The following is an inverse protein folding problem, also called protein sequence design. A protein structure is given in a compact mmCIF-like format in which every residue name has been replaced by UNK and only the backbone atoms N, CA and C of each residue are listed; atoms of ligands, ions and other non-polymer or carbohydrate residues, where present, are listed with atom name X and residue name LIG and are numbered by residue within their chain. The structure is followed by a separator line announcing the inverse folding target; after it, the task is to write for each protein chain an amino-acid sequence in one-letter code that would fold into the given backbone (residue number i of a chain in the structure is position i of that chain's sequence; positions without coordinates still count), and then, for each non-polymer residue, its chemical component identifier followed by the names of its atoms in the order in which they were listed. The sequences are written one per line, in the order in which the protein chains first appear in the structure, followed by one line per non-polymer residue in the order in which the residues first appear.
data_IF_457143847206
#
_entry.id   IF_457143847206
#
_cell.length_a   1.000
_cell.length_b   1.000
_cell.length_c   1.000
_cell.angle_alpha   90.00
_cell.angle_beta   90.00
_cell.angle_gamma   90.00
#
_symmetry.space_group_name_H-M   'P 1'
#
loop_
_entity.id
_entity.type
_entity.pdbx_description
1 polymer ?
#
# COMPACT_ATOMS: atom_id res chain seq x y z
N UNK A 1 14.81 6.40 -26.16
CA UNK A 1 16.30 5.15 -26.28
C UNK A 1 15.91 4.12 -25.35
N UNK A 2 15.59 4.58 -24.13
CA UNK A 2 15.55 3.40 -22.88
C UNK A 2 14.49 2.02 -23.03
N UNK A 3 12.99 2.57 -23.71
CA UNK A 3 12.46 1.60 -24.12
C UNK A 3 12.93 0.65 -25.24
N UNK A 4 13.93 1.02 -25.74
CA UNK A 4 14.54 0.10 -27.01
C UNK A 4 15.04 -1.02 -26.60
N UNK A 5 16.49 -0.30 -25.28
CA UNK A 5 17.01 -1.25 -24.57
C UNK A 5 16.33 -2.31 -23.46
N UNK A 6 15.15 -1.96 -22.94
CA UNK A 6 14.78 -2.67 -21.98
C UNK A 6 13.83 -4.19 -23.01
N UNK A 7 13.52 -3.53 -24.37
CA UNK A 7 12.63 -4.61 -25.02
C UNK A 7 13.65 -5.72 -25.69
N UNK A 8 14.81 -5.25 -26.03
CA UNK A 8 16.13 -6.02 -26.49
C UNK A 8 16.84 -7.04 -25.24
N UNK A 9 16.40 -6.60 -23.98
CA UNK A 9 16.88 -7.44 -23.08
C UNK A 9 15.53 -7.26 -22.18
N UNK A 10 14.76 -8.22 -22.36
CA UNK A 10 13.87 -8.48 -21.17
C UNK A 10 14.29 -9.35 -20.31
N UNK A 11 13.43 -9.13 -18.89
CA UNK A 11 14.10 -9.80 -17.81
C UNK A 11 12.64 -10.75 -18.16
N UNK A 12 13.36 -12.49 -17.67
CA UNK A 12 12.44 -13.24 -17.64
C UNK A 12 11.44 -13.60 -16.30
N UNK A 13 10.60 -12.75 -15.96
CA UNK A 13 9.34 -12.78 -15.42
C UNK A 13 8.50 -13.75 -15.82
N UNK A 14 7.63 -14.44 -14.60
CA UNK A 14 6.52 -15.09 -15.01
C UNK A 14 4.99 -14.49 -14.51
N UNK A 15 4.49 -14.18 -15.26
CA UNK A 15 3.27 -13.22 -14.76
C UNK A 15 1.87 -14.20 -14.65
N UNK A 16 1.43 -14.62 -13.47
CA UNK A 16 0.62 -15.07 -13.55
C UNK A 16 -0.89 -14.18 -12.93
N UNK A 17 -1.68 -14.68 -13.44
CA UNK A 17 -3.18 -14.35 -12.79
C UNK A 17 -3.67 -14.94 -11.72
N UNK A 18 -3.94 -14.29 -10.42
CA UNK A 18 -4.26 -14.96 -9.47
C UNK A 18 -5.22 -15.44 -9.41
N UNK A 19 -6.66 -15.91 -10.70
CA UNK A 19 -7.62 -15.97 -10.83
C UNK A 19 -8.92 -15.54 -10.21
N UNK A 20 -9.85 -15.82 -10.82
CA UNK A 20 -11.56 -15.79 -10.44
C UNK A 20 -11.72 -15.61 -8.76
N UNK A 21 -11.11 -16.38 -7.94
CA UNK A 21 -11.37 -16.15 -6.81
C UNK A 21 -10.81 -15.35 -5.85
N UNK A 22 -10.09 -14.20 -6.37
CA UNK A 22 -9.41 -12.51 -6.15
C UNK A 22 -10.13 -11.67 -6.92
N UNK A 23 -9.31 -11.66 -8.28
CA UNK A 23 -10.04 -11.02 -9.45
C UNK A 23 -11.34 -10.93 -9.90
N UNK A 24 -12.43 -9.81 -10.02
CA UNK A 24 -13.75 -9.66 -10.35
C UNK A 24 -13.42 -8.67 -11.40
N UNK A 25 -15.07 -8.77 -11.92
CA UNK A 25 -14.56 -8.03 -13.43
C UNK A 25 -14.99 -6.53 -12.95
N UNK A 26 -14.76 -6.02 -11.53
CA UNK A 26 -14.31 -4.72 -11.11
C UNK A 26 -12.78 -3.96 -11.03
N UNK A 27 -12.46 -3.08 -11.04
CA UNK A 27 -11.11 -2.76 -9.82
C UNK A 27 -10.63 -3.68 -8.89
N UNK A 28 -9.71 -4.58 -9.23
CA UNK A 28 -9.25 -4.97 -7.46
C UNK A 28 -7.63 -4.11 -7.88
N UNK A 29 -7.29 -3.44 -6.79
CA UNK A 29 -5.88 -3.35 -7.20
C UNK A 29 -5.17 -2.88 -5.34
N UNK A 30 -4.19 -2.63 -4.82
CA UNK A 30 -3.05 -2.43 -4.07
C UNK A 30 -3.41 -3.73 -2.97
N UNK A 31 -2.96 -5.07 -3.85
CA UNK A 31 -2.59 -6.51 -2.63
C UNK A 31 -2.01 -6.03 -1.93
N UNK A 32 -2.31 -6.65 -1.02
CA UNK A 32 -0.78 -6.79 0.23
C UNK A 32 -1.04 -7.93 0.74
N UNK A 33 -0.06 -9.08 0.95
CA UNK A 33 -0.20 -10.16 1.56
C UNK A 33 1.04 -10.18 2.77
N UNK A 34 0.79 -11.15 3.42
CA UNK A 34 1.50 -11.69 4.61
C UNK A 34 2.90 -12.71 4.18
N UNK A 35 3.96 -12.66 5.18
CA UNK A 35 5.40 -13.30 4.94
C UNK A 35 5.05 -14.76 4.13
N UNK A 36 4.18 -15.05 5.41
CA UNK A 36 3.62 -16.80 5.26
C UNK A 36 2.72 -16.86 3.95
N UNK A 37 2.80 -15.78 2.91
CA UNK A 37 1.58 -15.63 2.05
C UNK A 37 0.76 -16.62 1.91
N UNK A 38 -0.13 -16.73 3.23
CA UNK A 38 -1.48 -17.28 3.89
C UNK A 38 -2.93 -16.58 4.01
N UNK A 39 -2.08 -15.05 3.73
CA UNK A 39 -3.22 -13.97 3.69
C UNK A 39 -3.02 -12.76 2.37
N UNK A 40 -4.27 -12.59 2.15
CA UNK A 40 -4.37 -11.13 1.05
C UNK A 40 -4.75 -10.59 1.64
N UNK A 41 -4.96 -8.96 1.74
CA UNK A 41 -6.28 -7.98 1.52
C UNK A 41 -5.73 -7.56 0.35
N UNK A 42 -7.51 -6.42 0.13
CA UNK A 42 -6.61 -5.75 -1.31
C UNK A 42 -7.52 -5.33 -1.40
N UNK A 43 -8.22 -3.87 -2.03
CA UNK A 43 -9.03 -3.16 -2.12
C UNK A 43 -9.91 -3.19 -3.98
N UNK A 44 -11.17 -3.19 -3.73
CA UNK A 44 -12.18 -3.41 -5.10
C UNK A 44 -12.71 -2.35 -4.71
N UNK A 45 -13.44 -2.42 -6.14
CA UNK A 45 -14.79 -1.65 -6.13
C UNK A 45 -16.14 -2.68 -6.74
N UNK A 46 -15.85 -4.02 -6.38
CA UNK A 46 -17.03 -4.82 -6.77
C UNK A 46 -18.12 -4.55 -6.24
N UNK A 47 -19.36 -4.77 -7.30
CA UNK A 47 -20.55 -4.78 -6.58
C UNK A 47 -20.96 -5.85 -5.08
N UNK A 48 -20.37 -7.18 -5.40
CA UNK A 48 -20.85 -7.94 -4.69
C UNK A 48 -20.30 -8.12 -3.03
N UNK A 49 -20.78 -7.74 -2.18
CA UNK A 49 -20.54 -7.79 -0.67
C UNK A 49 -20.04 -6.63 -0.46
N UNK A 50 -20.06 -5.26 -1.41
CA UNK A 50 -19.70 -3.97 -1.45
C UNK A 50 -20.58 -3.63 0.03
N UNK A 51 -19.83 -3.07 1.41
CA UNK A 51 -20.63 -1.98 1.80
C UNK A 51 -21.83 -1.39 1.66
N UNK A 52 -21.28 -0.44 0.33
CA UNK A 52 -22.42 0.41 -0.27
C UNK A 52 -23.07 -0.29 -0.89
N UNK A 53 -24.69 0.48 -1.73
CA UNK A 53 -25.57 -0.38 -2.39
C UNK A 53 -25.56 1.18 -3.42
N UNK A 54 -25.09 2.22 -3.39
CA UNK A 54 -24.58 3.16 -3.99
C UNK A 54 -23.08 3.71 -4.82
N UNK A 55 -23.55 3.43 -6.02
CA UNK A 55 -22.28 4.22 -6.52
C UNK A 55 -22.05 6.11 -6.43
N UNK A 56 -20.48 6.37 -6.74
CA UNK A 56 -20.26 7.50 -6.89
C UNK A 56 -19.86 7.83 -7.70
N UNK A 57 -19.61 9.56 -7.95
CA UNK A 57 -20.21 9.91 -9.17
C UNK A 57 -19.12 10.00 -10.37
N UNK A 58 -18.42 8.59 -10.32
CA UNK A 58 -17.98 8.04 -11.79
C UNK A 58 -18.36 7.11 -11.58
N UNK A 59 -20.24 6.69 -11.13
CA UNK A 59 -20.78 5.60 -11.51
C UNK A 59 -19.86 4.57 -10.83
N UNK A 60 -19.16 4.02 -10.55
CA UNK A 60 -18.42 2.82 -9.81
C UNK A 60 -18.71 2.65 -8.25
N UNK A 61 -18.82 1.44 -8.11
CA UNK A 61 -18.63 1.76 -6.34
C UNK A 61 -17.81 1.95 -5.77
N UNK A 62 -18.23 2.41 -4.10
CA UNK A 62 -17.11 2.87 -3.49
C UNK A 62 -16.22 1.54 -3.43
N UNK A 63 -14.85 2.09 -3.03
CA UNK A 63 -13.66 1.10 -2.68
C UNK A 63 -13.99 0.86 -1.23
N UNK A 64 -14.19 -0.81 -1.03
CA UNK A 64 -13.98 -1.68 0.14
C UNK A 64 -13.00 -2.85 0.15
N UNK A 65 -11.96 -2.89 1.52
CA UNK A 65 -11.01 -4.02 1.46
C UNK A 65 -11.77 -5.00 1.55
N UNK A 66 -11.10 -6.16 0.83
CA UNK A 66 -11.23 -7.57 0.76
C UNK A 66 -10.33 -8.17 1.25
N UNK A 67 -10.76 -9.33 1.44
CA UNK A 67 -9.15 -10.77 2.04
C UNK A 67 -9.80 -11.82 1.46
N UNK A 68 -8.58 -12.41 1.01
CA UNK A 68 -8.45 -14.11 1.04
C UNK A 68 -7.55 -14.37 1.77
N UNK A 69 -7.94 -15.96 1.98
CA UNK A 69 -6.65 -16.77 2.84
C UNK A 69 -6.38 -17.89 1.97
N UNK A 70 -4.87 -18.53 1.58
CA UNK A 70 -4.58 -19.78 1.08
C UNK A 70 -5.21 -21.01 1.99
N UNK A 71 -5.80 -21.99 1.42
CA UNK A 71 -6.42 -23.31 1.58
C UNK A 71 -5.52 -24.52 0.93
N UNK A 72 -3.92 -25.05 1.32
CA UNK A 72 -3.22 -25.46 0.65
C UNK A 72 -2.55 -24.31 -0.20
N UNK A 73 -2.27 -24.61 -1.36
CA UNK A 73 -2.11 -23.73 -2.64
C UNK A 73 -3.07 -22.48 -3.69
N UNK A 74 -4.21 -22.93 -3.14
CA UNK A 74 -5.22 -21.83 -3.82
C UNK A 74 -5.76 -20.82 -2.56
N UNK A 75 -6.09 -19.48 -3.17
CA UNK A 75 -6.77 -18.60 -2.35
C UNK A 75 -8.11 -19.12 -2.21
N UNK A 76 -8.52 -18.73 -1.73
CA UNK A 76 -10.47 -18.78 -1.14
C UNK A 76 -10.69 -17.57 -1.78
N UNK A 77 -12.09 -17.78 -2.26
CA UNK A 77 -12.83 -16.74 -2.49
C UNK A 77 -12.81 -15.60 -1.54
N UNK A 78 -12.81 -14.48 -2.51
CA UNK A 78 -12.76 -13.52 -1.43
C UNK A 78 -13.51 -12.80 -1.17
N UNK A 79 -13.52 -11.98 0.28
CA UNK A 79 -14.77 -11.83 0.80
C UNK A 79 -14.16 -10.13 1.70
N UNK A 80 -15.25 -9.64 2.27
CA UNK A 80 -15.41 -8.54 2.79
C UNK A 80 -14.62 -8.26 3.96
N UNK A 81 -13.64 -7.60 4.36
CA UNK A 81 -12.75 -7.63 5.56
C UNK A 81 -14.29 -7.01 6.77
N UNK A 82 -14.77 -6.46 6.27
CA UNK A 82 -16.28 -6.25 7.60
C UNK A 82 -15.96 -4.75 8.22
N UNK A 83 -16.57 -4.33 9.12
CA UNK A 83 -16.45 -3.29 9.74
C UNK A 83 -15.51 -3.80 11.12
N UNK A 84 -14.90 -2.53 11.45
CA UNK A 84 -14.90 -1.07 11.23
C UNK A 84 -13.48 -0.67 10.46
N UNK A 85 -13.34 -1.60 9.21
CA UNK A 85 -12.47 -1.41 8.36
C UNK A 85 -13.64 -0.58 6.82
N UNK A 86 -14.24 -1.80 6.89
CA UNK A 86 -15.15 -1.14 5.83
C UNK A 86 -16.16 -0.49 6.37
N UNK A 87 -16.33 1.35 6.11
CA UNK A 87 -17.40 1.58 6.83
C UNK A 87 -18.20 2.53 5.37
N UNK A 88 -19.48 2.75 5.60
CA UNK A 88 -20.05 3.38 4.33
C UNK A 88 -19.56 4.71 3.37
N UNK A 89 -17.73 4.59 2.87
CA UNK A 89 -17.67 5.43 1.83
C UNK A 89 -16.40 4.81 1.70
N UNK A 90 -15.20 5.42 0.73
CA UNK A 90 -14.12 5.06 0.05
C UNK A 90 -13.00 3.96 1.49
N UNK A 91 -12.87 2.79 1.14
CA UNK A 91 -11.87 2.15 2.38
C UNK A 91 -10.85 1.68 1.56
N UNK A 92 -9.54 2.16 1.99
CA UNK A 92 -8.73 1.80 0.86
C UNK A 92 -7.25 0.79 1.92
N UNK A 93 -6.52 -0.48 1.42
CA UNK A 93 -5.56 -1.15 2.27
C UNK A 93 -4.63 -0.20 1.82
N UNK A 94 -2.88 -0.08 2.47
CA UNK A 94 -1.96 0.39 1.77
C UNK A 94 -0.57 -0.88 2.37
N UNK A 95 -1.16 -1.50 3.32
CA UNK A 95 0.11 -2.44 4.01
C UNK A 95 -0.07 -3.47 4.40
N UNK A 96 0.35 -4.43 4.92
CA UNK A 96 0.02 -5.66 6.38
C UNK A 96 1.15 -5.75 6.64
N UNK A 97 1.59 -5.63 7.78
CA UNK A 97 2.64 -6.46 8.72
C UNK A 97 2.68 -7.72 8.67
N UNK A 98 3.87 -8.50 8.03
CA UNK A 98 4.50 -9.69 7.86
C UNK A 98 3.42 -10.54 8.48
N UNK A 99 3.19 -10.82 9.95
CA UNK A 99 2.58 -11.61 10.50
C UNK A 99 1.09 -11.44 10.59
N UNK A 100 0.97 -10.58 9.41
CA UNK A 100 -0.75 -10.19 9.52
C UNK A 100 -1.71 -9.68 10.30
N UNK A 101 -0.99 -9.14 11.34
CA UNK A 101 -1.56 -8.43 12.76
C UNK A 101 -1.85 -7.03 12.92
N UNK A 102 -1.24 -6.05 11.93
CA UNK A 102 -1.45 -4.90 11.36
C UNK A 102 -1.69 -4.37 10.03
N UNK A 103 -2.63 -4.21 9.79
CA UNK A 103 -3.31 -3.39 8.70
C UNK A 103 -3.48 -2.13 8.30
N UNK A 104 -2.75 -1.06 7.70
CA UNK A 104 -2.30 0.08 7.31
C UNK A 104 -3.38 0.26 6.09
N UNK A 105 -4.19 1.28 6.26
CA UNK A 105 -5.27 1.73 5.69
C UNK A 105 -4.74 3.64 5.18
N UNK A 106 -5.50 4.20 4.07
CA UNK A 106 -5.30 5.17 3.78
C UNK A 106 -6.82 5.56 3.89
N UNK A 107 -7.08 6.81 4.27
CA UNK A 107 -8.14 7.58 4.63
C UNK A 107 -7.80 8.89 3.71
N UNK A 108 -9.28 9.69 3.49
CA UNK A 108 -8.96 10.75 2.74
C UNK A 108 -8.71 12.39 3.75
N UNK A 109 -8.56 11.94 4.77
CA UNK A 109 -8.71 13.09 6.29
C UNK A 109 -7.40 14.00 6.25
N UNK A 110 -7.31 14.85 6.54
CA UNK A 110 -6.14 15.92 6.37
C UNK A 110 -5.94 16.09 5.00
N UNK A 111 -6.22 15.75 4.09
CA UNK A 111 -5.95 15.73 2.66
C UNK A 111 -5.26 13.83 2.09
N UNK A 112 -5.24 13.27 2.99
CA UNK A 112 -4.61 11.92 2.91
C UNK A 112 -3.97 11.31 3.93
N UNK A 113 -4.42 10.48 4.90
CA UNK A 113 -3.57 10.07 6.53
C UNK A 113 -3.20 8.65 6.56
N UNK A 114 -2.31 7.85 6.97
CA UNK A 114 -2.37 6.31 7.07
C UNK A 114 -2.78 6.39 8.52
N UNK A 115 -3.42 5.23 8.37
CA UNK A 115 -4.61 4.89 9.84
C UNK A 115 -3.86 3.37 9.87
N UNK A 116 -3.74 2.72 11.12
CA UNK A 116 -3.37 1.58 11.46
C UNK A 116 -4.77 0.61 12.30
N UNK A 117 -5.05 -0.39 11.84
CA UNK A 117 -5.81 -1.51 12.38
C UNK A 117 -5.01 -2.49 12.99
N UNK A 118 -5.18 -2.98 14.50
CA UNK A 118 -4.50 -4.03 14.63
C UNK A 118 -5.60 -5.51 14.72
N UNK A 119 -5.06 -6.56 14.46
CA UNK A 119 -6.01 -8.08 14.09
C UNK A 119 -5.99 -8.22 15.97
N UNK A 120 -6.97 -8.82 16.50
CA UNK A 120 -7.59 -9.38 17.77
C UNK A 120 -7.71 -10.81 17.33
N UNK A 121 -7.17 -11.85 18.59
CA UNK A 121 -6.86 -12.70 18.60
C UNK A 121 -8.44 -13.55 17.82
N UNK A 122 -9.19 -13.25 18.24
CA UNK A 122 -10.50 -13.51 17.58
C UNK A 122 -10.35 -13.52 15.95
N UNK A 123 -9.68 -12.83 15.03
CA UNK A 123 -9.48 -12.20 13.90
C UNK A 123 -10.34 -11.42 13.30
N UNK A 124 -10.90 -10.42 14.65
CA UNK A 124 -11.19 -8.75 14.25
C UNK A 124 -10.12 -8.01 14.28
N UNK A 125 -10.52 -6.88 13.43
CA UNK A 125 -10.18 -5.84 13.65
C UNK A 125 -10.39 -4.56 14.76
N UNK A 126 -9.02 -4.16 15.41
CA UNK A 126 -9.61 -2.75 15.99
C UNK A 126 -9.96 -1.89 15.25
N UNK A 127 -11.00 -0.44 15.69
CA UNK A 127 -11.08 0.67 15.26
C UNK A 127 -9.70 1.24 14.39
N UNK A 128 -9.68 1.74 13.31
CA UNK A 128 -8.29 2.48 12.67
C UNK A 128 -8.02 3.09 13.74
N UNK A 129 -7.20 4.03 13.85
CA UNK A 129 -6.35 5.10 14.97
C UNK A 129 -5.53 5.57 13.70
N UNK A 130 -5.50 6.84 13.69
CA UNK A 130 -4.96 7.67 12.54
C UNK A 130 -2.95 7.27 13.29
N UNK A 131 -1.90 7.45 12.46
CA UNK A 131 -0.95 7.27 12.76
C UNK A 131 -0.28 8.23 13.41
N UNK A 132 1.01 8.79 13.89
CA UNK A 132 1.57 10.33 14.70
C UNK A 132 1.57 11.00 13.94
N UNK A 133 2.19 13.03 14.06
CA UNK A 133 2.37 13.54 13.17
C UNK A 133 3.69 13.66 12.84
N UNK A 134 4.83 12.94 13.23
CA UNK A 134 5.89 12.39 12.49
C UNK A 134 5.78 11.53 11.08
N UNK A 135 4.34 10.62 10.72
CA UNK A 135 4.17 10.16 10.15
C UNK A 135 3.04 10.99 9.10
N UNK A 136 1.79 11.11 9.51
CA UNK A 136 0.87 12.00 9.15
C UNK A 136 1.34 13.61 9.41
N UNK A 137 0.87 13.86 8.01
CA UNK A 137 1.28 15.51 7.88
C UNK A 137 0.40 16.51 7.56
N UNK A 138 0.41 17.30 7.24
CA UNK A 138 -0.95 18.27 6.50
C UNK A 138 -0.75 17.89 5.06
N UNK A 139 0.25 17.35 4.69
CA UNK A 139 0.29 16.98 3.20
C UNK A 139 -0.53 15.18 3.05
N UNK A 140 -0.42 15.07 2.07
CA UNK A 140 -1.05 13.63 1.62
C UNK A 140 0.18 12.20 1.72
N UNK A 141 -0.18 11.54 2.49
CA UNK A 141 0.61 9.89 2.79
C UNK A 141 -0.07 9.25 2.43
N UNK A 142 0.40 8.61 0.47
CA UNK A 142 -0.81 7.54 0.04
C UNK A 142 0.16 6.37 0.02
N UNK A 143 0.98 5.63 -0.07
CA UNK A 143 1.68 4.38 0.36
C UNK A 143 2.27 4.42 1.30
N UNK A 144 2.36 3.06 1.84
CA UNK A 144 3.26 3.07 2.89
C UNK A 144 3.62 1.40 3.19
N UNK A 145 4.57 0.76 3.54
CA UNK A 145 5.56 -0.47 3.33
C UNK A 145 6.17 -0.53 5.04
N UNK A 146 5.92 -1.86 5.54
CA UNK A 146 6.51 -1.79 6.78
C UNK A 146 7.64 -3.14 7.24
N UNK A 147 8.69 -2.93 8.17
CA UNK A 147 9.36 -3.55 7.47
C UNK A 147 9.37 -4.77 8.15
N UNK A 148 9.52 -6.63 8.10
CA UNK A 148 9.25 -7.56 8.82
C UNK A 148 9.77 -7.79 10.60
N UNK A 149 10.73 -6.46 10.89
CA UNK A 149 10.26 -6.61 12.34
C UNK A 149 9.32 -5.54 12.91
N UNK A 150 8.72 -4.90 11.70
CA UNK A 150 7.47 -3.81 12.13
C UNK A 150 8.01 -2.76 12.65
N UNK A 151 9.22 -2.28 12.67
CA UNK A 151 10.25 -1.28 13.24
C UNK A 151 10.53 0.02 12.22
N UNK A 152 10.78 -0.40 10.70
CA UNK A 152 10.64 0.45 10.38
C UNK A 152 9.92 0.68 9.23
N UNK A 153 8.96 1.93 9.41
CA UNK A 153 8.19 2.27 8.28
C UNK A 153 8.59 3.19 6.78
N UNK A 154 8.18 2.66 5.51
CA UNK A 154 8.55 3.88 4.52
C UNK A 154 7.41 3.34 3.88
N UNK A 155 7.21 5.26 3.39
CA UNK A 155 5.99 5.67 2.93
C UNK A 155 5.66 7.10 2.00
N UNK A 156 5.12 7.13 1.13
CA UNK A 156 5.31 8.25 0.41
C UNK A 156 4.33 9.70 1.06
N UNK A 157 4.99 10.81 0.73
CA UNK A 157 4.22 12.00 1.25
C UNK A 157 4.85 12.96 0.05
N UNK A 158 3.70 13.76 -0.74
CA UNK A 158 3.72 15.23 -1.21
C UNK A 158 4.19 16.46 0.02
N UNK A 159 4.98 15.92 1.11
CA UNK A 159 5.99 17.44 2.21
C UNK A 159 6.44 17.80 1.61
N UNK A 160 7.17 19.13 1.41
CA UNK A 160 7.97 19.68 0.73
C UNK A 160 8.83 19.65 1.32
N UNK A 161 10.50 19.41 0.48
CA UNK A 161 11.60 19.67 0.83
C UNK A 161 12.31 20.76 1.17
N UNK A 162 11.52 21.46 -0.57
CA UNK A 162 11.67 22.38 -0.67
C UNK A 162 10.41 23.40 -1.14
N UNK A 163 10.73 24.43 -0.29
CA UNK A 163 9.14 25.45 -0.60
C UNK A 163 8.86 25.08 -2.59
N UNK A 164 7.47 25.01 -2.38
CA UNK A 164 6.96 24.89 -3.96
C UNK A 164 7.01 23.69 -4.31
N UNK A 165 7.75 22.40 -4.17
CA UNK A 165 7.51 21.28 -4.76
C UNK A 165 6.37 20.50 -4.05
N UNK A 166 5.95 19.49 -4.76
CA UNK A 166 4.76 18.76 -4.09
C UNK A 166 4.56 17.76 -4.72
N UNK A 167 5.82 16.89 -5.01
CA UNK A 167 5.88 15.79 -5.90
C UNK A 167 5.86 15.01 -4.59
N UNK A 168 5.76 13.42 -5.09
CA UNK A 168 5.78 12.42 -4.20
C UNK A 168 7.02 11.98 -4.17
N UNK A 169 7.68 12.36 -2.68
CA UNK A 169 8.79 11.39 -2.87
C UNK A 169 8.60 10.48 -1.64
N UNK A 170 9.75 9.49 -1.17
CA UNK A 170 9.58 7.95 -0.32
C UNK A 170 10.32 8.68 1.03
N UNK A 171 9.74 8.67 2.10
CA UNK A 171 10.20 8.35 3.60
C UNK A 171 10.12 7.28 4.17
N UNK A 172 11.37 7.73 4.98
CA UNK A 172 11.48 6.46 6.25
C UNK A 172 11.21 7.49 7.55
N UNK A 173 10.81 6.37 8.54
CA UNK A 173 10.77 6.29 9.56
C UNK A 173 10.55 5.09 10.85
N UNK A 174 11.83 5.14 11.80
CA UNK A 174 11.72 4.04 12.55
C UNK A 174 11.33 4.39 14.18
N UNK A 175 10.85 3.09 14.75
CA UNK A 175 10.12 3.35 15.94
C UNK A 175 11.52 3.95 16.71
N UNK A 176 10.83 4.43 17.72
CA UNK A 176 11.69 4.55 18.94
C UNK A 176 11.59 3.77 20.34
N UNK A 177 12.49 3.35 21.32
CA UNK A 177 12.38 2.90 22.62
C UNK A 177 11.29 2.71 23.13
N UNK A 178 9.99 3.61 22.93
CA UNK A 178 8.69 3.80 23.12
C UNK A 178 7.92 2.63 22.51
N UNK A 179 8.47 2.61 21.36
CA UNK A 179 7.18 2.21 20.02
C UNK A 179 6.52 3.10 19.20
N UNK A 180 7.03 4.00 19.50
CA UNK A 180 7.05 5.42 18.77
C UNK A 180 7.44 6.01 17.69
N UNK A 181 6.55 6.00 16.48
CA UNK A 181 7.08 6.54 15.36
C UNK A 181 8.10 8.34 15.40
N UNK A 182 9.29 7.61 15.20
CA UNK A 182 10.04 8.58 15.55
C UNK A 182 9.72 9.98 13.66
N UNK A 183 10.71 10.94 13.87
CA UNK A 183 10.65 11.80 12.88
C UNK A 183 10.68 11.01 11.26
N UNK A 184 9.90 11.39 10.27
CA UNK A 184 10.28 11.04 8.69
C UNK A 184 11.44 11.96 8.59
N UNK A 185 11.99 10.93 7.60
CA UNK A 185 13.76 11.23 6.80
C UNK A 185 13.45 10.67 5.23
N UNK A 186 13.50 12.15 4.74
CA UNK A 186 13.34 11.75 3.02
C UNK A 186 14.48 10.88 2.55
N UNK A 187 14.26 9.77 1.88
CA UNK A 187 15.18 8.83 1.18
C UNK A 187 16.60 9.44 0.52
N UNK A 188 16.55 10.35 -0.41
CA UNK A 188 17.02 11.80 -0.53
C UNK A 188 17.70 10.60 -2.25
N UNK A 189 18.31 11.70 -2.60
CA UNK A 189 18.59 12.02 -4.22
C UNK A 189 18.59 10.38 -5.11
N UNK A 190 19.24 9.24 -4.44
CA UNK A 190 19.30 7.84 -4.80
C UNK A 190 17.95 7.24 -4.87
N UNK A 191 16.90 7.64 -4.35
CA UNK A 191 15.81 6.90 -4.49
C UNK A 191 15.08 7.96 -5.17
N UNK A 192 14.76 9.17 -3.94
CA UNK A 192 13.87 9.96 -5.00
C UNK A 192 14.18 11.56 -5.62
N UNK A 193 14.14 11.63 -6.81
CA UNK A 193 13.99 12.26 -7.85
C UNK A 193 13.37 13.63 -7.59
N UNK A 194 13.23 14.53 -9.38
CA UNK A 194 12.50 15.78 -9.31
C UNK A 194 11.33 15.65 -9.59
N UNK A 195 10.47 14.25 -10.27
CA UNK A 195 9.62 13.75 -10.23
C UNK A 195 9.08 12.74 -9.11
N UNK A 196 7.56 12.06 -9.74
CA UNK A 196 7.12 11.81 -8.38
C UNK A 196 7.31 10.05 -7.77
N UNK A 197 8.04 9.92 -6.52
CA UNK A 197 8.33 8.29 -6.31
C UNK A 197 7.61 8.26 -5.51
N UNK A 198 6.93 6.72 -5.49
CA UNK A 198 5.59 5.54 -4.76
C UNK A 198 5.81 4.97 -4.96
N UNK A 199 4.58 3.94 -4.01
CA UNK A 199 4.19 2.32 -3.53
C UNK A 199 5.52 1.74 -2.90
N UNK A 200 6.17 2.60 -1.90
CA UNK A 200 7.48 1.59 -1.30
C UNK A 200 7.05 0.38 -1.50
N UNK A 201 7.86 -0.65 -1.43
CA UNK A 201 7.75 -2.25 -0.65
C UNK A 201 9.21 -2.64 0.02
N UNK A 202 9.26 -2.90 0.96
CA UNK A 202 10.27 -3.53 2.06
C UNK A 202 9.73 -4.54 1.68
N UNK A 203 10.87 -5.62 1.11
CA UNK A 203 11.12 -7.14 1.10
C UNK A 203 10.80 -7.89 2.27
N UNK A 204 10.90 -9.17 2.61
CA UNK A 204 10.58 -9.69 3.79
C UNK A 204 11.78 -10.14 3.73
N UNK A 205 13.06 -9.98 2.90
CA UNK A 205 14.67 -9.88 3.46
C UNK A 205 15.25 -8.62 4.42
N UNK A 206 14.49 -8.11 4.72
CA UNK A 206 14.10 -6.40 5.30
C UNK A 206 15.69 -5.54 4.67
N UNK A 207 15.55 -5.92 3.54
CA UNK A 207 16.74 -4.82 3.05
C UNK A 207 16.64 -4.69 1.94
N UNK A 208 15.98 -4.83 0.71
CA UNK A 208 15.75 -5.11 -0.87
C UNK A 208 13.92 -4.07 -0.64
N UNK A 209 14.13 -2.85 -1.31
CA UNK A 209 13.37 -1.59 -1.04
C UNK A 209 12.69 -2.04 -2.69
N UNK A 210 11.55 -1.99 -3.15
CA UNK A 210 11.13 -1.89 -4.32
C UNK A 210 10.20 -0.66 -4.08
N UNK A 211 9.72 0.49 -5.26
CA UNK A 211 9.47 1.39 -5.63
C UNK A 211 8.94 1.89 -7.04
N UNK A 212 8.00 2.72 -7.30
CA UNK A 212 7.76 2.92 -8.26
C UNK A 212 8.50 4.54 -8.82
N UNK A 213 8.58 4.74 -10.04
CA UNK A 213 9.60 6.18 -10.11
C UNK A 213 9.04 6.54 -11.33
N UNK A 214 8.64 7.89 -11.43
CA UNK A 214 8.80 8.35 -12.85
C UNK A 214 9.80 9.43 -13.24
N UNK A 215 10.67 9.74 -12.18
CA UNK A 215 12.15 10.02 -12.85
C UNK A 215 13.11 9.09 -12.72
N UNK A 216 13.54 7.83 -12.77
CA UNK A 216 14.55 7.06 -13.06
C UNK A 216 14.36 6.57 -14.81
N UNK A 217 15.80 5.97 -14.66
CA UNK A 217 15.95 5.39 -15.64
C UNK A 217 14.33 4.46 -16.81
N UNK A 218 13.34 4.70 -16.72
CA UNK A 218 12.62 3.68 -17.22
C UNK A 218 11.77 3.94 -18.52
N UNK A 219 10.83 3.02 -18.74
CA UNK A 219 9.83 3.24 -20.19
C UNK A 219 9.21 4.61 -20.38
N UNK A 220 8.86 4.99 -19.33
CA UNK A 220 7.75 5.96 -19.51
C UNK A 220 6.63 6.19 -18.70
N UNK A 221 6.31 7.02 -17.55
CA UNK A 221 5.27 7.04 -16.33
C UNK A 221 5.95 5.96 -15.35
N UNK A 222 5.54 5.66 -14.25
CA UNK A 222 5.79 5.14 -13.47
C UNK A 222 5.82 3.64 -13.99
N UNK A 223 7.54 3.74 -13.32
CA UNK A 223 8.21 2.02 -13.43
C UNK A 223 8.85 1.59 -12.05
N UNK A 224 8.64 -0.05 -12.20
CA UNK A 224 9.12 -0.42 -10.48
C UNK A 224 10.91 -0.71 -10.86
N UNK A 225 11.42 -0.20 -9.47
CA UNK A 225 12.54 -0.10 -9.25
C UNK A 225 13.06 -0.77 -7.61
N UNK A 226 13.90 -1.33 -7.72
CA UNK A 226 15.02 -1.53 -6.29
C UNK A 226 16.18 -0.92 -6.04
N UNK A 227 16.07 -1.07 -4.57
CA UNK A 227 17.62 -0.51 -4.23
C UNK A 227 17.68 -1.74 -2.91
#
# INVERSE_FOLDING_TARGET
QNGIEFVMYPRDYIIENVGPAINSEWDDFAPVVTADERFMAFTTRRQDGNTNENVFDDNLYYEDVFYSEKVGDKWSVARRIGEPINIPYHDSNLAISADGKQLYLYKSENGGDIFLSERNPNGTWTNPVPLNQNINSTYSENSVSISPDGNTLYFSSNRPITPGKTDLDIYVSKKDSKGQWGPAKNMGPVINTEYDEDGPFIDYDGKTLYFSSKGHKGMGGYDIFKS
#
